data_IF_958798230760
#
_entry.id   IF_958798230760
#
_cell.length_a   1.000
_cell.length_b   1.000
_cell.length_c   1.000
_cell.angle_alpha   90.00
_cell.angle_beta   90.00
_cell.angle_gamma   90.00
#
_symmetry.space_group_name_H-M   'P 1'
#
loop_
_entity.id
_entity.type
_entity.pdbx_description
1 polymer ?
#
# COMPACT_ATOMS: atom_id res chain seq x y z
N UNK A 1 23.98 0.92 -2.03
CA UNK A 1 22.37 1.31 -1.71
C UNK A 1 21.98 0.31 -2.76
N UNK A 2 21.76 0.39 -3.91
CA UNK A 2 20.70 -0.07 -4.95
C UNK A 2 20.35 -1.17 -4.42
N UNK A 3 20.88 -2.42 -4.42
CA UNK A 3 20.40 -3.57 -3.77
C UNK A 3 19.12 -3.64 -2.64
N UNK A 4 19.86 -2.22 -1.23
CA UNK A 4 18.92 -1.94 -0.59
C UNK A 4 17.47 -1.53 -1.11
N UNK A 5 17.62 -0.60 -1.97
CA UNK A 5 16.22 -0.36 -2.41
C UNK A 5 15.09 -1.04 -3.60
N UNK A 6 15.94 -2.26 -4.05
CA UNK A 6 15.39 -3.12 -5.16
C UNK A 6 15.01 -4.13 -4.02
N UNK A 7 15.26 -4.64 -2.77
CA UNK A 7 14.90 -5.25 -1.54
C UNK A 7 13.75 -4.80 -0.80
N UNK A 8 13.48 -3.09 -0.33
CA UNK A 8 12.58 -2.52 -0.11
C UNK A 8 11.48 -2.58 -1.06
N UNK A 9 11.65 -2.15 -2.07
CA UNK A 9 10.85 -2.34 -3.21
C UNK A 9 10.07 -3.65 -3.34
N UNK A 10 10.79 -4.60 -3.63
CA UNK A 10 10.34 -5.90 -3.01
C UNK A 10 9.55 -6.31 -2.31
N UNK A 11 9.99 -6.04 -0.82
CA UNK A 11 9.67 -6.31 0.03
C UNK A 11 7.90 -5.53 -0.08
N UNK A 12 7.80 -3.66 -0.10
CA UNK A 12 7.13 -2.92 -0.37
C UNK A 12 5.50 -3.73 -1.20
N UNK A 13 6.00 -4.08 -2.46
CA UNK A 13 5.07 -4.78 -3.46
C UNK A 13 4.49 -6.25 -2.65
N UNK A 14 5.46 -6.75 -1.97
CA UNK A 14 4.88 -8.07 -1.48
C UNK A 14 3.83 -8.20 -0.43
N UNK A 15 4.42 -6.53 0.71
CA UNK A 15 3.07 -6.23 1.90
C UNK A 15 2.05 -5.53 1.12
N UNK A 16 1.81 -4.80 0.08
CA UNK A 16 0.54 -4.75 -0.95
C UNK A 16 -0.28 -5.89 -1.58
N UNK A 17 0.31 -6.91 -1.78
CA UNK A 17 -0.34 -8.29 -2.36
C UNK A 17 -1.06 -8.44 -1.17
N UNK A 18 -0.17 -8.86 0.24
CA UNK A 18 -0.46 -9.25 1.35
C UNK A 18 -1.54 -8.59 1.97
N UNK A 19 -1.57 -7.30 1.34
CA UNK A 19 -3.06 -6.59 2.17
C UNK A 19 -4.21 -6.94 1.63
N UNK A 20 -4.08 -7.18 0.29
CA UNK A 20 -5.55 -7.77 -0.42
C UNK A 20 -5.92 -9.16 0.09
N UNK A 21 -4.70 -9.80 0.52
CA UNK A 21 -4.90 -11.47 0.58
C UNK A 21 -5.56 -11.35 2.08
N UNK A 22 -5.08 -10.21 3.01
CA UNK A 22 -5.92 -10.07 4.36
C UNK A 22 -7.09 -9.32 4.30
N UNK A 23 -7.49 -8.47 3.56
CA UNK A 23 -8.57 -7.81 3.12
C UNK A 23 -9.91 -9.20 2.60
N UNK A 24 -9.14 -9.87 1.72
CA UNK A 24 -10.21 -11.64 1.26
C UNK A 24 -10.45 -12.18 2.10
N UNK A 25 -9.56 -12.54 3.40
CA UNK A 25 -9.11 -13.62 4.11
C UNK A 25 -10.22 -12.90 5.49
N UNK A 26 -10.21 -11.66 5.70
CA UNK A 26 -11.27 -10.63 6.57
C UNK A 26 -12.59 -11.02 6.13
N UNK A 27 -12.99 -10.63 4.85
CA UNK A 27 -14.31 -10.44 4.41
C UNK A 27 -14.47 -12.30 3.67
N UNK A 28 -14.07 -13.29 3.95
CA UNK A 28 -14.32 -14.53 3.58
C UNK A 28 -14.29 -15.49 4.51
N UNK A 29 -13.69 -14.40 5.73
CA UNK A 29 -14.00 -15.67 7.25
C UNK A 29 -14.91 -15.81 8.19
N UNK A 30 -15.76 -14.49 7.47
CA UNK A 30 -16.33 -13.91 8.92
C UNK A 30 -18.19 -14.83 8.10
N UNK A 31 -18.76 -15.80 8.83
CA UNK A 31 -20.17 -16.22 8.61
C UNK A 31 -21.17 -14.93 9.10
N UNK A 32 -22.23 -14.77 8.32
CA UNK A 32 -23.17 -14.00 8.85
C UNK A 32 -23.74 -14.76 9.55
N UNK A 33 -24.69 -13.98 10.77
CA UNK A 33 -24.44 -12.64 11.59
C UNK A 33 -22.83 -12.27 12.27
N UNK A 34 -22.34 -11.68 11.72
CA UNK A 34 -21.30 -11.82 12.56
C UNK A 34 -21.16 -10.57 13.61
N UNK A 35 -20.57 -10.19 14.81
CA UNK A 35 -20.56 -8.98 15.73
C UNK A 35 -19.55 -8.60 15.43
N UNK A 36 -19.59 -7.10 15.93
CA UNK A 36 -18.81 -5.62 15.64
C UNK A 36 -16.86 -6.72 16.33
N UNK A 37 -17.03 -7.12 17.12
CA UNK A 37 -16.09 -7.78 17.37
C UNK A 37 -15.26 -8.84 16.21
N UNK A 38 -16.44 -9.63 15.87
CA UNK A 38 -16.01 -10.59 14.97
C UNK A 38 -15.34 -9.94 13.47
N UNK A 39 -16.37 -8.85 13.38
CA UNK A 39 -15.81 -8.32 12.14
C UNK A 39 -13.96 -7.72 12.53
N UNK A 40 -13.89 -6.89 13.33
CA UNK A 40 -12.66 -6.14 14.33
C UNK A 40 -11.37 -7.09 13.61
N UNK A 41 -11.88 -8.53 14.61
CA UNK A 41 -10.69 -9.63 14.80
C UNK A 41 -10.52 -10.01 13.82
N UNK A 42 -11.19 -10.62 12.43
CA UNK A 42 -10.91 -10.50 11.04
C UNK A 42 -10.25 -9.97 10.24
N UNK A 43 -10.54 -8.88 10.31
CA UNK A 43 -9.69 -7.30 9.61
C UNK A 43 -8.09 -6.79 10.70
N UNK A 44 -8.02 -7.62 11.72
CA UNK A 44 -6.98 -7.59 12.18
C UNK A 44 -5.83 -7.45 11.33
N UNK A 45 -5.81 -8.34 10.71
CA UNK A 45 -4.28 -8.79 9.90
C UNK A 45 -4.32 -7.76 8.86
N UNK A 46 -5.16 -7.29 8.48
CA UNK A 46 -5.32 -6.31 7.29
C UNK A 46 -5.19 -4.76 7.80
N UNK A 47 -5.62 -4.35 9.37
CA UNK A 47 -5.16 -3.31 10.13
C UNK A 47 -3.29 -3.27 10.06
N UNK A 48 -3.12 -4.39 10.74
CA UNK A 48 -1.76 -4.34 11.48
C UNK A 48 -0.41 -4.07 9.97
N UNK A 49 -1.00 -4.85 8.39
CA UNK A 49 -0.19 -4.95 7.63
C UNK A 49 -0.06 -3.33 7.16
N UNK A 50 -0.99 -2.75 7.01
CA UNK A 50 -1.42 -1.22 6.40
C UNK A 50 0.28 -0.87 7.46
N UNK A 51 0.09 -0.49 8.81
CA UNK A 51 1.47 -0.06 9.21
C UNK A 51 2.93 -0.42 8.43
N UNK A 52 2.73 -1.74 8.38
CA UNK A 52 4.27 -2.18 7.41
C UNK A 52 4.34 -1.24 6.07
N UNK A 53 3.13 -1.34 5.41
CA UNK A 53 3.21 -0.72 4.15
C UNK A 53 3.46 0.83 4.44
N UNK A 54 3.21 1.91 5.47
CA UNK A 54 3.76 2.86 5.87
C UNK A 54 4.72 3.12 5.65
N UNK A 55 5.11 1.79 6.62
CA UNK A 55 6.73 1.71 7.30
C UNK A 55 7.73 1.38 5.85
N UNK A 56 7.28 1.17 5.04
CA UNK A 56 8.26 0.47 3.75
C UNK A 56 8.23 1.21 2.62
N UNK A 57 7.18 1.78 2.37
CA UNK A 57 6.90 2.99 1.72
C UNK A 57 7.99 4.43 1.78
N UNK A 58 7.48 4.36 3.71
CA UNK A 58 9.03 5.89 3.70
C UNK A 58 10.43 5.03 3.54
N UNK A 59 10.61 3.85 4.09
CA UNK A 59 12.31 3.24 3.66
C UNK A 59 12.47 2.88 1.94
N UNK A 60 11.56 3.04 1.24
CA UNK A 60 11.68 2.81 -0.33
C UNK A 60 12.01 4.11 -0.43
N UNK A 61 11.07 4.89 -0.34
CA UNK A 61 11.74 6.55 -0.47
C UNK A 61 12.79 6.98 -0.38
N UNK A 62 13.46 6.79 1.04
CA UNK A 62 14.76 6.84 1.57
C UNK A 62 15.82 6.12 0.96
N UNK A 63 15.43 4.89 0.68
CA UNK A 63 16.18 3.95 -0.17
C UNK A 63 16.40 4.47 -1.48
N UNK A 64 15.55 5.04 -2.16
CA UNK A 64 16.09 5.52 -3.42
C UNK A 64 16.88 7.03 -3.43
N UNK A 65 16.78 7.67 -2.43
CA UNK A 65 17.95 9.11 -2.20
C UNK A 65 19.09 8.29 -1.71
N UNK A 66 18.59 7.46 -1.11
CA UNK A 66 20.43 7.01 -0.75
C UNK A 66 20.98 6.23 -1.75
N UNK A 67 20.35 5.21 -2.93
CA UNK A 67 20.86 5.05 -4.18
C UNK A 67 20.62 5.61 -5.16
N UNK A 68 20.74 7.56 -4.79
CA UNK A 68 20.73 8.20 -6.13
C UNK A 68 20.19 8.06 -7.36
N UNK A 69 18.49 7.24 -7.11
CA UNK A 69 17.75 6.77 -7.93
C UNK A 69 17.35 7.67 -8.79
N UNK A 70 17.54 9.00 -8.02
CA UNK A 70 16.58 10.05 -8.85
C UNK A 70 15.13 11.21 -7.91
N UNK A 71 15.13 12.09 -7.83
CA UNK A 71 13.92 12.33 -6.95
C UNK A 71 12.65 12.56 -7.58
N UNK A 72 12.36 12.35 -8.76
CA UNK A 72 11.68 11.22 -9.43
C UNK A 72 11.11 9.98 -9.06
N UNK A 73 11.92 8.92 -8.65
CA UNK A 73 11.74 7.78 -8.24
C UNK A 73 11.53 7.61 -7.15
N UNK A 74 12.36 9.09 -6.09
CA UNK A 74 12.33 8.99 -4.74
C UNK A 74 10.52 9.17 -4.66
N UNK A 75 9.81 10.49 -5.31
CA UNK A 75 8.51 10.99 -5.15
C UNK A 75 7.60 9.86 -5.26
N UNK A 76 8.05 8.70 -6.32
CA UNK A 76 7.16 7.41 -6.61
C UNK A 76 6.85 6.58 -5.44
N UNK A 77 8.46 6.44 -5.24
CA UNK A 77 8.26 5.45 -4.02
C UNK A 77 7.79 5.89 -2.56
N UNK A 78 7.42 7.28 -2.26
CA UNK A 78 6.70 7.63 -1.19
C UNK A 78 5.29 8.58 -1.70
N UNK A 79 4.53 7.80 -3.03
CA UNK A 79 3.14 7.88 -3.19
C UNK A 79 2.92 6.81 -2.31
N UNK A 80 3.08 5.14 -2.16
CA UNK A 80 1.91 4.75 -1.47
C UNK A 80 1.73 5.07 0.21
N UNK A 81 2.60 5.51 0.61
CA UNK A 81 2.92 6.50 1.96
C UNK A 81 1.59 7.73 2.16
N UNK A 82 1.44 8.13 0.79
CA UNK A 82 0.42 9.37 0.77
C UNK A 82 -0.77 8.52 0.46
N UNK A 83 -1.34 7.55 -0.79
CA UNK A 83 -1.94 6.67 -0.68
C UNK A 83 -3.18 6.10 0.58
N UNK A 84 -1.87 5.62 1.08
CA UNK A 84 -2.49 5.08 2.59
C UNK A 84 -3.15 6.26 3.28
N UNK A 85 -3.01 7.61 3.33
CA UNK A 85 -3.29 8.51 4.32
C UNK A 85 -4.95 8.61 3.52
N UNK A 86 -5.09 8.73 2.57
CA UNK A 86 -5.98 9.03 1.74
C UNK A 86 -6.82 7.65 2.01
N UNK A 87 -7.08 6.43 1.99
CA UNK A 87 -7.51 5.15 2.51
C UNK A 87 -8.24 5.75 4.01
N UNK A 88 -7.31 6.85 5.02
CA UNK A 88 -8.10 6.98 6.27
C UNK A 88 -9.33 8.06 5.60
N UNK A 89 -8.84 8.90 4.96
CA UNK A 89 -9.53 10.19 4.25
C UNK A 89 -11.30 9.45 4.07
N UNK A 90 -10.74 8.46 3.15
CA UNK A 90 -12.27 7.84 2.52
C UNK A 90 -13.08 7.60 3.74
N UNK A 91 -12.08 6.45 4.50
CA UNK A 91 -12.96 6.00 5.73
C UNK A 91 -13.90 7.24 6.68
N UNK A 92 -13.22 8.43 6.80
CA UNK A 92 -13.60 9.40 7.62
C UNK A 92 -14.85 10.13 6.80
N UNK A 93 -14.64 10.04 5.68
CA UNK A 93 -15.53 11.18 4.74
C UNK A 93 -17.13 9.97 4.58
N UNK A 94 -16.68 8.52 4.60
CA UNK A 94 -17.52 7.32 4.89
C UNK A 94 -18.49 8.05 5.98
N UNK A 95 -17.63 7.98 7.13
CA UNK A 95 -18.24 7.98 8.60
C UNK A 95 -19.45 9.55 8.43
N UNK A 96 -18.68 10.61 8.03
CA UNK A 96 -19.37 12.26 7.62
C UNK A 96 -21.07 11.82 6.72
N UNK A 97 -20.24 10.85 5.85
CA UNK A 97 -21.99 10.32 5.15
C UNK A 97 -23.17 9.22 5.65
N UNK A 98 -22.64 9.65 7.10
CA UNK A 98 -23.84 8.64 7.48
C UNK A 98 -23.10 7.03 8.05
N UNK A 99 -22.42 6.96 7.73
CA UNK A 99 -21.34 4.99 7.99
C UNK A 99 -21.83 5.50 9.81
N UNK A 100 -21.91 4.06 10.35
CA UNK A 100 -21.61 4.52 11.53
C UNK A 100 -19.92 3.78 11.54
N UNK A 101 -19.24 5.19 12.43
CA UNK A 101 -17.88 5.22 12.53
C UNK A 101 -17.77 4.22 13.94
N UNK A 102 -17.94 3.22 13.97
CA UNK A 102 -17.80 2.18 14.97
C UNK A 102 -17.66 0.77 14.57
N UNK A 103 -18.51 0.85 12.70
CA UNK A 103 -18.35 0.14 12.12
C UNK A 103 -16.99 -0.70 11.23
N UNK A 104 -16.85 -1.65 10.93
CA UNK A 104 -15.47 -1.47 10.06
C UNK A 104 -15.71 -2.39 9.38
N UNK A 105 -16.19 -1.94 7.57
CA UNK A 105 -15.85 -0.77 7.03
C UNK A 105 -17.24 -0.27 7.63
N UNK A 106 -17.19 1.39 7.80
CA UNK A 106 -18.13 2.41 8.06
C UNK A 106 -19.41 2.66 6.43
N UNK A 107 -19.89 0.92 6.63
CA UNK A 107 -20.80 0.89 5.47
C UNK A 107 -22.51 1.35 5.43
N UNK A 108 -22.78 1.62 6.78
CA UNK A 108 -24.44 1.67 7.41
C UNK A 108 -25.24 2.52 6.40
N UNK A 109 -24.54 3.15 5.28
CA UNK A 109 -25.63 4.08 4.00
C UNK A 109 -25.45 3.80 2.90
N UNK A 110 -26.26 3.65 1.78
CA UNK A 110 -26.13 3.30 0.22
C UNK A 110 -24.73 4.92 0.08
N UNK A 111 -25.09 5.83 0.68
CA UNK A 111 -23.72 7.27 0.45
C UNK A 111 -22.59 6.65 0.98
N UNK A 112 -22.41 5.79 1.90
CA UNK A 112 -21.09 5.15 2.63
C UNK A 112 -20.28 4.38 1.67
N UNK A 113 -21.34 3.37 1.49
CA UNK A 113 -20.97 2.22 0.91
C UNK A 113 -20.06 2.97 -0.84
N UNK A 114 -20.64 4.22 -0.97
CA UNK A 114 -20.34 4.43 -2.52
C UNK A 114 -18.60 5.01 -2.29
N UNK A 115 -18.69 6.15 -1.30
CA UNK A 115 -17.52 5.99 -1.01
C UNK A 115 -16.56 5.21 -0.48
N UNK A 116 -16.61 4.50 0.51
CA UNK A 116 -15.59 3.16 0.70
C UNK A 116 -15.77 2.51 -0.55
N UNK A 117 -16.24 1.95 -1.57
CA UNK A 117 -16.03 1.53 -2.81
C UNK A 117 -14.36 2.34 -3.32
N UNK A 118 -14.50 3.91 -3.06
CA UNK A 118 -13.00 3.91 -3.77
C UNK A 118 -11.50 3.58 -2.48
N UNK A 119 -12.01 2.65 -1.59
CA UNK A 119 -11.02 2.41 -1.45
C UNK A 119 -10.25 1.37 -1.70
N UNK A 120 -11.51 0.80 -2.15
CA UNK A 120 -10.39 -0.77 -3.61
C UNK A 120 -9.98 0.13 -4.88
N UNK A 121 -10.61 1.02 -5.39
CA UNK A 121 -9.59 1.73 -6.21
C UNK A 121 -8.44 2.36 -5.73
N UNK A 122 -7.99 3.01 -4.79
CA UNK A 122 -6.64 3.58 -4.27
C UNK A 122 -6.36 2.65 -4.33
N UNK A 123 -6.30 1.39 -3.51
CA UNK A 123 -5.22 0.27 -3.35
C UNK A 123 -4.86 -0.52 -4.53
N UNK A 124 -5.87 -0.25 -5.67
CA UNK A 124 -5.18 -0.78 -6.97
C UNK A 124 -4.13 -0.02 -7.23
N UNK A 125 -4.29 1.44 -7.04
CA UNK A 125 -3.54 2.41 -7.49
C UNK A 125 -2.25 2.33 -6.68
N UNK A 126 -2.17 2.24 -5.49
CA UNK A 126 -1.26 1.55 -4.55
C UNK A 126 -0.34 0.30 -4.84
N UNK A 127 -1.08 -0.75 -5.42
CA UNK A 127 -0.51 -2.02 -5.92
C UNK A 127 0.09 -1.57 -7.45
N UNK A 128 -0.29 -0.53 -8.29
CA UNK A 128 0.43 -0.03 -9.65
C UNK A 128 1.95 0.65 -9.56
N UNK A 129 1.46 1.22 -8.39
CA UNK A 129 2.99 2.26 -8.03
C UNK A 129 3.61 1.58 -7.34
N UNK A 130 3.51 0.65 -6.46
CA UNK A 130 4.72 -0.52 -5.90
C UNK A 130 5.31 -1.10 -7.31
N UNK A 131 4.66 -1.81 -8.23
CA UNK A 131 5.07 -2.08 -9.12
C UNK A 131 6.02 -1.71 -10.16
N UNK A 132 5.84 -0.48 -10.32
CA UNK A 132 6.55 1.12 -11.08
C UNK A 132 7.76 1.00 -9.88
N UNK A 133 7.54 1.05 -8.85
CA UNK A 133 8.88 1.31 -7.76
C UNK A 133 9.64 0.42 -7.79
N UNK A 134 9.22 -0.95 -7.96
CA UNK A 134 10.08 -2.29 -7.95
C UNK A 134 10.36 -2.38 -9.57
N UNK A 135 10.07 -1.78 -10.44
CA UNK A 135 10.56 -2.05 -11.78
C UNK A 135 11.83 -0.93 -11.75
N UNK A 136 11.25 0.32 -11.22
CA UNK A 136 12.37 1.11 -11.32
C UNK A 136 13.42 1.19 -10.80
N UNK A 137 13.59 0.69 -9.48
CA UNK A 137 14.97 -0.01 -8.14
C UNK A 137 15.56 -0.95 -9.46
N UNK A 138 14.96 -2.02 -9.96
CA UNK A 138 15.34 -3.05 -10.46
C UNK A 138 16.30 -2.56 -12.02
N UNK A 139 15.74 -2.01 -12.76
CA UNK A 139 16.27 -1.02 -13.94
C UNK A 139 17.59 -0.02 -13.02
N UNK A 140 17.43 0.35 -12.11
CA UNK A 140 18.37 1.26 -11.69
C UNK A 140 19.88 0.45 -11.46
N UNK A 141 19.60 -0.47 -10.83
CA UNK A 141 20.00 -1.49 -10.13
C UNK A 141 21.22 -1.82 -11.59
N UNK A 142 20.57 -2.48 -12.44
CA UNK A 142 21.30 -2.80 -13.96
C UNK A 142 22.01 -2.12 -14.49
N UNK A 143 21.96 -0.58 -14.51
CA UNK A 143 22.56 0.24 -15.01
C UNK A 143 23.89 0.60 -14.21
N UNK A 144 23.66 0.28 -13.16
CA UNK A 144 24.90 0.06 -12.25
C UNK A 144 25.77 -0.75 -12.81
N UNK A 145 25.42 -1.68 -12.90
CA UNK A 145 26.21 -3.08 -12.93
C UNK A 145 26.95 -3.42 -14.71
N UNK A 146 26.71 -2.74 -15.43
CA UNK A 146 27.07 -2.29 -16.99
C UNK A 146 28.46 -1.93 -16.62
N UNK A 147 29.16 -3.42 -17.75
CA UNK A 147 31.12 -3.45 -18.16
C UNK A 147 30.70 -2.04 -18.58
N UNK A 148 32.18 -0.99 -17.97
CA UNK A 148 32.61 -0.35 -18.22
C UNK A 148 33.43 -0.06 -19.71
N UNK A 149 33.24 0.21 -21.31
CA UNK A 149 33.51 -0.10 -22.56
C UNK A 149 34.96 0.08 -22.39
N UNK A 150 35.84 -0.90 -22.77
CA UNK A 150 37.09 -0.97 -22.62
C UNK A 150 37.56 0.39 -23.93
N UNK A 151 38.02 1.12 -23.23
CA UNK A 151 38.76 2.19 -24.01
C UNK A 151 39.95 1.65 -24.74
N UNK A 152 39.28 1.91 -26.48
CA UNK A 152 40.35 1.39 -27.61
C UNK A 152 41.73 1.92 -27.24
#
# INVERSE_FOLDING_TARGET
MRKVFVALSGLLLLAVVLQFYFAAYGAFTLPPPATMEGEQEAFQLHAMNSNIILLLSLLAAIGALLAKAGWRTALLAFTPFILVWVQIVIFILAGAAGGDPEAVPPVSTPAAHVIVAFHAINALAILGVSIAVLRRAIAHDRVGTAPVPAVP
#
